data_IF_587969735911
#
_entry.id   IF_587969735911
#
_cell.length_a   1.000
_cell.length_b   1.000
_cell.length_c   1.000
_cell.angle_alpha   90.00
_cell.angle_beta   90.00
_cell.angle_gamma   90.00
#
_symmetry.space_group_name_H-M   'P 1'
#
loop_
_entity.id
_entity.type
_entity.pdbx_description
1 polymer ?
#
# COMPACT_ATOMS: atom_id res chain seq x y z
N UNK A 1 -14.91 5.00 -44.12
CA UNK A 1 -15.23 3.82 -43.34
C UNK A 1 -14.63 3.84 -41.52
N UNK A 2 -15.68 4.34 -41.24
CA UNK A 2 -15.21 4.55 -39.85
C UNK A 2 -15.53 3.22 -38.51
N UNK A 3 -14.36 3.26 -38.19
CA UNK A 3 -13.79 2.10 -37.61
C UNK A 3 -14.41 2.20 -35.54
N UNK A 4 -15.38 2.62 -35.11
CA UNK A 4 -15.52 2.87 -33.82
C UNK A 4 -15.73 1.72 -33.25
N UNK A 5 -14.50 1.16 -32.40
CA UNK A 5 -14.50 0.12 -31.39
C UNK A 5 -15.69 0.80 -30.32
N UNK A 6 -15.58 -0.42 -29.87
CA UNK A 6 -17.27 -0.28 -29.02
C UNK A 6 -16.45 -0.14 -27.38
N UNK A 7 -16.98 0.84 -26.92
CA UNK A 7 -16.16 1.20 -25.49
C UNK A 7 -16.98 -0.07 -24.66
N UNK A 8 -16.01 -0.92 -23.82
CA UNK A 8 -16.08 -1.77 -22.67
C UNK A 8 -17.41 -1.29 -21.67
N UNK A 9 -18.56 -1.86 -21.27
CA UNK A 9 -19.22 -1.65 -20.48
C UNK A 9 -19.01 -0.96 -19.04
N UNK A 10 -18.97 -0.24 -17.98
CA UNK A 10 -18.95 0.15 -17.04
C UNK A 10 -18.65 -1.29 -15.75
N UNK A 11 -17.79 -1.70 -15.48
CA UNK A 11 -17.93 -2.85 -14.62
C UNK A 11 -18.86 -2.55 -13.48
N UNK A 12 -20.27 -3.60 -13.64
CA UNK A 12 -20.90 -3.34 -12.56
C UNK A 12 -20.19 -3.59 -11.54
N UNK A 13 -20.72 -2.02 -10.51
CA UNK A 13 -20.45 -2.49 -8.78
C UNK A 13 -21.07 -3.99 -8.28
N UNK A 14 -20.62 -4.23 -7.69
CA UNK A 14 -20.39 -5.81 -6.97
C UNK A 14 -21.06 -5.40 -5.88
N UNK A 15 -22.78 -5.44 -5.82
CA UNK A 15 -23.39 -5.09 -4.50
C UNK A 15 -22.37 -5.60 -3.30
N UNK A 16 -22.02 -4.98 -2.39
CA UNK A 16 -22.11 -5.70 -1.13
C UNK A 16 -22.88 -6.15 -0.31
N UNK A 17 -22.37 -7.26 -0.34
CA UNK A 17 -22.89 -8.44 0.15
C UNK A 17 -23.02 -7.54 2.09
N UNK A 18 -24.38 -6.93 2.86
CA UNK A 18 -24.59 -6.24 4.04
C UNK A 18 -23.62 -7.47 5.20
N UNK A 19 -23.85 -8.59 5.09
CA UNK A 19 -23.40 -9.17 6.29
C UNK A 19 -21.81 -9.39 5.83
N UNK A 20 -20.70 -8.60 6.69
CA UNK A 20 -19.59 -8.88 6.89
C UNK A 20 -19.23 -9.98 7.36
N UNK A 21 -18.88 -10.87 6.89
CA UNK A 21 -18.46 -11.96 6.81
C UNK A 21 -17.09 -12.02 7.50
N UNK A 22 -16.96 -12.40 9.18
CA UNK A 22 -16.10 -11.94 9.96
C UNK A 22 -15.70 -13.62 10.09
N UNK A 23 -14.48 -13.36 8.76
CA UNK A 23 -13.49 -14.44 8.70
C UNK A 23 -12.85 -14.64 10.05
N UNK A 24 -12.80 -15.54 10.36
CA UNK A 24 -12.07 -16.06 11.71
C UNK A 24 -10.28 -15.37 11.49
N UNK A 25 -9.81 -14.46 12.30
CA UNK A 25 -8.64 -13.83 12.40
C UNK A 25 -7.85 -15.28 11.36
N UNK A 26 -7.05 -14.33 10.79
CA UNK A 26 -5.31 -15.00 9.78
C UNK A 26 -4.77 -15.49 10.61
N UNK A 27 -4.27 -16.68 10.80
CA UNK A 27 -3.22 -17.48 12.13
C UNK A 27 -2.15 -16.68 11.86
N UNK A 28 -1.67 -15.99 11.26
CA UNK A 28 -0.48 -15.07 11.00
C UNK A 28 -0.77 -13.61 11.76
N UNK A 29 -1.96 -13.36 12.37
CA UNK A 29 -2.01 -11.51 12.59
C UNK A 29 -1.88 -11.85 13.96
N UNK A 30 -1.17 -10.64 14.12
CA UNK A 30 -0.88 -10.46 15.58
C UNK A 30 -1.73 -9.34 16.58
N UNK A 31 -1.97 -8.21 14.82
CA UNK A 31 -2.14 -6.78 15.17
C UNK A 31 -3.97 -7.22 14.26
N UNK A 32 -4.92 -6.40 14.81
CA UNK A 32 -5.73 -6.90 13.84
C UNK A 32 -5.87 -4.91 13.02
N UNK A 33 -6.21 -4.84 11.85
CA UNK A 33 -6.69 -3.57 11.08
C UNK A 33 -6.48 -2.82 12.05
N UNK A 34 -5.70 -1.57 12.49
CA UNK A 34 -6.40 -0.36 12.79
C UNK A 34 -5.69 1.00 12.38
N UNK A 35 -6.64 2.35 12.56
CA UNK A 35 -6.59 3.08 11.68
C UNK A 35 -5.74 3.76 12.33
N UNK A 36 -4.67 4.67 11.70
CA UNK A 36 -3.92 5.50 12.80
C UNK A 36 -4.42 6.96 12.44
N UNK A 37 -4.06 7.91 13.29
CA UNK A 37 -4.74 9.26 12.87
C UNK A 37 -4.16 10.10 12.10
N UNK A 38 -3.00 9.52 11.36
CA UNK A 38 -2.75 10.04 9.97
C UNK A 38 -3.69 9.28 8.96
N UNK A 39 -4.46 8.64 9.01
CA UNK A 39 -5.21 8.09 7.91
C UNK A 39 -4.12 6.67 7.50
N UNK A 40 -3.60 6.24 8.12
CA UNK A 40 -2.72 5.37 7.62
C UNK A 40 -3.42 4.10 8.91
N UNK A 41 -3.76 2.83 8.09
CA UNK A 41 -4.55 1.54 8.42
C UNK A 41 -3.47 0.73 8.74
N UNK A 42 -3.22 -0.13 9.84
CA UNK A 42 -2.27 -0.66 9.23
C UNK A 42 -2.95 -2.09 10.03
N UNK A 43 -2.17 -3.41 9.75
CA UNK A 43 -2.11 -4.52 11.00
C UNK A 43 -0.53 -5.25 10.86
N UNK A 44 -0.60 -6.02 12.04
CA UNK A 44 0.97 -6.63 12.14
C UNK A 44 0.94 -8.55 11.74
N UNK A 45 1.78 -8.99 11.26
CA UNK A 45 1.48 -10.41 11.05
C UNK A 45 2.73 -10.82 10.82
N UNK A 46 2.70 -12.24 11.64
CA UNK A 46 3.85 -12.94 11.26
C UNK A 46 4.06 -13.80 10.33
N UNK A 47 5.20 -14.01 9.24
CA UNK A 47 5.35 -14.70 7.93
C UNK A 47 4.99 -15.92 7.80
N UNK A 48 3.65 -16.38 6.66
CA UNK A 48 3.51 -17.77 6.35
C UNK A 48 4.83 -18.34 5.87
N UNK A 49 4.87 -19.54 5.90
CA UNK A 49 5.72 -20.60 5.91
C UNK A 49 5.87 -20.45 4.12
N UNK A 50 4.38 -20.71 3.02
CA UNK A 50 4.52 -20.46 1.82
C UNK A 50 5.13 -18.91 1.15
N UNK A 51 5.12 -17.96 2.18
CA UNK A 51 5.55 -16.40 1.51
C UNK A 51 7.06 -16.57 2.45
N UNK A 52 7.58 -17.30 3.20
CA UNK A 52 9.02 -17.43 2.92
C UNK A 52 9.82 -17.61 2.08
N UNK A 53 9.87 -18.03 1.13
CA UNK A 53 10.89 -18.08 -0.17
C UNK A 53 10.73 -17.18 -1.04
N UNK A 54 10.01 -16.35 -1.24
CA UNK A 54 8.82 -15.28 -2.05
C UNK A 54 9.58 -13.37 -1.12
N UNK A 55 9.89 -13.99 -0.16
CA UNK A 55 10.55 -13.16 0.55
C UNK A 55 11.97 -12.61 0.77
N UNK A 56 12.39 -13.83 0.85
CA UNK A 56 14.04 -13.94 1.31
C UNK A 56 14.68 -12.79 0.31
N UNK A 57 14.45 -13.20 -1.35
CA UNK A 57 14.83 -12.66 -2.50
C UNK A 57 14.79 -10.82 -2.47
N UNK A 58 13.33 -10.65 -2.05
CA UNK A 58 13.14 -9.35 -1.49
C UNK A 58 14.22 -8.15 -0.34
N UNK A 59 14.39 -9.10 0.17
CA UNK A 59 15.30 -8.57 1.59
C UNK A 59 16.52 -9.87 1.62
N UNK A 60 17.57 -9.32 1.00
CA UNK A 60 18.71 -10.25 1.05
C UNK A 60 19.75 -9.65 2.05
N UNK A 61 20.01 -11.18 2.71
CA UNK A 61 20.67 -10.51 3.78
C UNK A 61 19.75 -10.16 5.41
N UNK A 62 18.65 -10.55 5.31
CA UNK A 62 17.68 -10.33 6.42
C UNK A 62 17.26 -11.61 6.70
N UNK A 63 17.61 -12.00 7.88
CA UNK A 63 17.04 -12.66 8.15
C UNK A 63 15.73 -12.84 8.94
N UNK A 64 15.36 -13.73 8.21
CA UNK A 64 13.50 -14.02 8.40
C UNK A 64 13.23 -14.68 9.50
N UNK A 65 13.99 -15.50 10.26
CA UNK A 65 13.82 -15.79 11.01
C UNK A 65 14.41 -15.48 12.99
N UNK A 66 14.59 -16.27 13.85
CA UNK A 66 15.50 -16.00 15.05
C UNK A 66 14.71 -15.08 16.23
N UNK A 67 15.62 -14.65 17.01
CA UNK A 67 15.24 -14.22 17.93
C UNK A 67 13.94 -13.45 18.11
N UNK A 68 14.14 -12.78 17.00
CA UNK A 68 13.32 -11.47 16.89
C UNK A 68 12.97 -11.65 14.86
N UNK A 69 11.71 -12.11 15.24
CA UNK A 69 11.34 -13.10 13.53
C UNK A 69 11.07 -11.39 12.81
N UNK A 70 10.82 -11.57 11.87
CA UNK A 70 10.19 -10.85 10.70
C UNK A 70 8.87 -10.62 10.92
N UNK A 71 8.51 -9.41 10.83
CA UNK A 71 6.96 -8.91 10.77
C UNK A 71 7.12 -8.05 9.65
N UNK A 72 5.22 -8.38 8.92
CA UNK A 72 4.61 -7.61 7.92
C UNK A 72 3.87 -6.82 8.34
N UNK A 73 4.07 -5.72 8.34
CA UNK A 73 2.95 -4.64 8.15
C UNK A 73 2.42 -4.19 7.05
N UNK A 74 2.08 -4.99 6.30
CA UNK A 74 0.71 -4.65 5.34
C UNK A 74 0.12 -2.91 5.44
N UNK A 75 0.01 -2.35 5.09
CA UNK A 75 -0.21 -0.65 5.42
C UNK A 75 -1.36 -0.34 4.32
N UNK A 76 -2.54 0.40 4.56
CA UNK A 76 -3.62 1.41 3.31
C UNK A 76 -4.16 2.56 3.85
N UNK A 77 -4.22 3.51 2.64
CA UNK A 77 -4.95 4.21 2.64
C UNK A 77 -6.33 4.73 2.09
N UNK A 78 -7.46 5.42 2.68
CA UNK A 78 -8.03 5.65 2.24
C UNK A 78 -8.15 6.75 1.23
N UNK A 79 -8.15 6.13 -0.56
CA UNK A 79 -7.94 7.53 -1.45
C UNK A 79 -9.46 8.13 -1.40
N UNK A 80 -9.36 9.26 -2.01
CA UNK A 80 -10.37 10.05 -2.40
C UNK A 80 -11.47 9.82 -3.81
N UNK A 81 -10.54 9.37 -4.65
CA UNK A 81 -11.24 8.64 -5.82
C UNK A 81 -10.69 7.30 -6.15
N UNK A 82 -11.23 6.23 -6.82
CA UNK A 82 -11.29 5.12 -7.74
C UNK A 82 -9.42 5.27 -8.28
N UNK A 83 -8.54 4.74 -7.10
CA UNK A 83 -7.37 4.36 -7.80
C UNK A 83 -7.25 3.32 -9.21
N UNK A 84 -8.49 2.61 -9.60
CA UNK A 84 -8.09 2.01 -10.66
C UNK A 84 -8.09 2.46 -12.11
N UNK A 85 -9.46 3.77 -11.88
CA UNK A 85 -9.33 4.64 -12.35
C UNK A 85 -7.80 5.37 -13.24
N UNK A 86 -7.72 5.74 -14.46
CA UNK A 86 -6.62 6.76 -15.02
C UNK A 86 -7.11 8.12 -14.99
N UNK A 87 -6.36 9.34 -14.93
CA UNK A 87 -6.77 10.39 -14.61
C UNK A 87 -5.73 11.15 -13.95
N UNK A 88 -5.35 12.63 -14.17
CA UNK A 88 -4.87 13.43 -13.41
C UNK A 88 -5.34 13.88 -11.84
N UNK A 89 -6.55 13.34 -11.47
CA UNK A 89 -6.87 13.35 -10.65
C UNK A 89 -6.60 12.12 -9.27
N UNK A 90 -6.59 10.97 -10.47
CA UNK A 90 -5.99 9.76 -9.85
C UNK A 90 -4.29 9.34 -9.51
N UNK A 91 -3.89 10.32 -10.52
CA UNK A 91 -2.37 10.50 -10.46
C UNK A 91 -1.99 11.56 -9.23
N UNK A 92 -2.80 12.72 -9.02
CA UNK A 92 -2.64 13.48 -8.16
C UNK A 92 -2.23 12.94 -6.80
N UNK A 93 -3.87 12.04 -6.95
CA UNK A 93 -4.14 11.47 -5.19
C UNK A 93 -3.08 10.09 -5.26
N UNK A 94 -2.89 9.66 -5.63
CA UNK A 94 -1.60 8.12 -5.60
C UNK A 94 -0.15 9.06 -5.26
N UNK A 95 0.14 10.42 -5.52
CA UNK A 95 1.74 11.00 -5.00
C UNK A 95 1.22 11.80 -3.93
N UNK A 96 -0.33 12.06 -3.58
CA UNK A 96 0.34 12.33 -1.70
C UNK A 96 0.02 11.21 -1.08
N UNK A 97 -0.43 10.19 -1.53
CA UNK A 97 -0.76 9.17 -0.43
C UNK A 97 1.04 8.68 -0.50
N UNK A 98 1.19 8.13 -1.44
CA UNK A 98 3.26 8.22 -1.97
C UNK A 98 3.46 8.98 -0.66
N UNK A 99 3.42 9.80 -0.43
CA UNK A 99 4.30 11.12 -0.09
C UNK A 99 4.14 10.84 1.48
N UNK A 100 2.93 10.09 1.87
CA UNK A 100 2.40 10.28 3.28
C UNK A 100 2.93 8.96 3.96
N UNK A 101 2.91 8.02 2.93
CA UNK A 101 3.25 6.64 3.18
C UNK A 101 5.10 6.91 3.56
N UNK A 102 5.69 7.61 2.65
CA UNK A 102 7.07 7.18 2.73
C UNK A 102 7.72 8.01 3.75
N UNK A 103 7.12 9.14 4.23
CA UNK A 103 6.95 9.99 5.26
C UNK A 103 7.30 9.31 6.39
N UNK A 104 5.64 8.50 6.39
CA UNK A 104 5.91 7.53 7.94
C UNK A 104 6.53 6.89 8.33
N UNK A 105 6.60 5.89 7.17
CA UNK A 105 7.70 4.41 7.15
C UNK A 105 8.88 4.77 7.14
N UNK A 106 9.37 6.23 6.78
CA UNK A 106 10.81 6.78 7.24
C UNK A 106 10.88 6.99 8.45
N UNK A 107 10.32 7.99 9.25
CA UNK A 107 10.01 7.79 10.68
C UNK A 107 9.83 6.78 11.55
N UNK A 108 9.21 5.61 11.13
CA UNK A 108 8.83 4.34 11.69
C UNK A 108 10.21 3.74 11.82
N UNK A 109 11.32 3.57 10.59
CA UNK A 109 12.39 3.15 10.56
C UNK A 109 13.42 3.86 11.45
N UNK A 110 12.91 4.81 11.67
CA UNK A 110 14.47 5.64 12.91
C UNK A 110 14.22 5.79 13.54
N UNK A 111 12.72 5.50 14.32
CA UNK A 111 12.44 5.36 15.64
C UNK A 111 12.29 3.97 16.17
N UNK A 112 12.75 2.64 15.30
CA UNK A 112 12.66 1.55 15.24
C UNK A 112 14.26 1.67 15.58
N UNK A 113 15.38 2.23 14.47
CA UNK A 113 16.50 2.16 14.90
C UNK A 113 17.01 2.81 16.21
N UNK A 114 16.49 4.09 17.04
CA UNK A 114 16.78 4.35 17.80
C UNK A 114 16.55 3.61 18.92
N UNK A 115 15.42 2.34 18.76
CA UNK A 115 15.11 1.58 20.28
C UNK A 115 16.31 0.12 19.61
N UNK A 116 16.97 0.32 18.55
CA UNK A 116 17.88 -1.34 18.48
C UNK A 116 17.14 -1.90 17.49
N UNK A 117 15.82 -1.75 17.00
CA UNK A 117 15.42 -2.47 16.38
C UNK A 117 15.58 -2.30 14.90
N UNK A 118 15.22 -3.29 13.99
CA UNK A 118 15.03 -3.21 12.91
C UNK A 118 14.10 -2.62 11.86
N UNK A 119 13.68 -1.87 11.15
CA UNK A 119 12.99 -1.56 10.22
C UNK A 119 12.81 -1.24 8.39
N UNK A 120 12.52 -1.89 7.88
CA UNK A 120 12.47 -1.15 6.21
C UNK A 120 11.04 -1.31 5.90
N UNK A 121 11.20 -0.74 4.64
CA UNK A 121 9.34 -0.33 3.74
C UNK A 121 9.73 -0.95 2.43
N UNK A 122 8.87 -0.99 1.80
CA UNK A 122 8.42 -1.21 -0.12
C UNK A 122 8.57 0.43 -0.57
N UNK A 123 9.11 0.65 -1.59
CA UNK A 123 8.78 2.12 -1.70
C UNK A 123 7.48 1.82 -3.27
N UNK A 124 6.67 2.04 -2.79
CA UNK A 124 4.85 1.38 -3.50
C UNK A 124 5.22 1.84 -5.35
N UNK A 125 6.32 2.60 -5.67
CA UNK A 125 6.13 2.84 -7.31
C UNK A 125 7.09 1.92 -8.06
N UNK A 126 8.17 1.38 -6.99
CA UNK A 126 9.29 0.37 -7.80
C UNK A 126 9.28 -1.10 -7.20
N UNK A 127 8.45 -1.40 -5.77
CA UNK A 127 8.41 -2.35 -5.25
C UNK A 127 9.48 -3.29 -4.16
N UNK A 128 10.45 -1.89 -4.56
CA UNK A 128 11.83 -2.59 -3.87
C UNK A 128 11.59 -2.04 -2.39
N UNK A 129 12.43 -2.68 -1.70
CA UNK A 129 13.25 -2.13 -0.11
C UNK A 129 13.75 -1.25 -0.48
N UNK A 130 13.75 -0.01 0.35
CA UNK A 130 14.09 0.94 0.52
C UNK A 130 15.79 1.32 1.10
N UNK A 131 15.62 0.05 2.23
CA UNK A 131 16.79 0.39 3.14
C UNK A 131 17.69 -1.29 3.03
N UNK A 132 16.78 -2.14 2.86
CA UNK A 132 17.64 -3.48 1.89
C UNK A 132 18.33 -2.97 1.36
N UNK A 133 20.16 -2.85 1.10
CA UNK A 133 21.29 -2.99 0.13
C UNK A 133 20.67 -4.17 -0.84
N UNK A 134 20.89 -3.99 -2.03
CA UNK A 134 21.19 -5.27 -3.25
C UNK A 134 19.45 -5.15 -3.33
N UNK A 135 18.01 -5.30 -2.75
CA UNK A 135 17.06 -5.55 -3.07
C UNK A 135 16.26 -5.21 -4.41
N UNK A 136 16.61 -6.34 -5.58
CA UNK A 136 16.02 -6.03 -6.79
C UNK A 136 14.98 -7.00 -7.49
N UNK A 137 14.17 -7.39 -6.18
CA UNK A 137 13.30 -8.03 -6.35
C UNK A 137 11.81 -7.72 -5.79
N UNK A 138 10.70 -6.93 -6.84
CA UNK A 138 9.83 -6.32 -6.33
C UNK A 138 8.91 -7.45 -5.25
N UNK A 139 8.54 -6.81 -4.35
CA UNK A 139 7.64 -7.49 -3.39
C UNK A 139 6.32 -7.42 -3.85
N UNK A 140 5.67 -8.76 -3.80
CA UNK A 140 4.37 -9.04 -4.40
C UNK A 140 3.54 -8.77 -3.35
N UNK A 141 3.13 -7.49 -3.75
CA UNK A 141 2.08 -6.70 -2.55
C UNK A 141 0.65 -6.88 -2.53
N UNK A 142 0.40 -6.82 -3.95
CA UNK A 142 -1.11 -7.86 -3.83
C UNK A 142 -1.46 -9.02 -3.14
N UNK A 143 -0.35 -9.91 -3.71
CA UNK A 143 -0.64 -11.39 -3.33
C UNK A 143 -0.21 -11.66 -1.94
N UNK A 144 0.62 -10.60 -1.32
CA UNK A 144 0.78 -10.65 0.26
C UNK A 144 -0.66 -10.08 1.22
N UNK A 145 -1.00 -9.15 0.34
CA UNK A 145 -2.59 -8.65 1.17
C UNK A 145 -3.30 -9.29 0.81
N UNK A 146 -3.82 -10.58 0.00
CA UNK A 146 -4.67 -11.48 -0.60
C UNK A 146 -3.96 -12.98 0.74
N UNK A 147 -3.09 -13.00 0.73
CA UNK A 147 -3.12 -14.00 1.74
C UNK A 147 -2.79 -13.61 3.45
N UNK A 148 -2.39 -12.26 3.74
CA UNK A 148 -2.31 -12.11 5.15
C UNK A 148 -3.62 -11.61 5.62
N UNK A 149 -4.60 -10.63 4.58
CA UNK A 149 -5.73 -10.24 5.00
C UNK A 149 -6.87 -10.73 4.41
N UNK A 150 -6.92 -11.58 3.50
CA UNK A 150 -7.63 -12.34 2.30
C UNK A 150 -8.39 -11.64 1.81
N UNK A 151 -8.38 -10.35 1.46
CA UNK A 151 -9.05 -9.50 0.79
C UNK A 151 -9.45 -10.17 -0.60
N UNK A 152 -10.63 -9.31 -1.20
CA UNK A 152 -11.07 -10.28 -2.54
C UNK A 152 -10.19 -9.67 -3.15
N UNK A 153 -10.25 -9.97 -4.40
CA UNK A 153 -9.20 -9.39 -5.65
C UNK A 153 -9.90 -10.24 -6.54
N UNK A 154 -10.09 -9.09 -7.62
CA UNK A 154 -10.43 -9.43 -9.03
C UNK A 154 -9.14 -9.00 -10.19
N UNK A 155 -9.57 -9.71 -11.51
CA UNK A 155 -8.81 -9.37 -12.81
C UNK A 155 -9.48 -8.65 -13.04
N UNK A 156 -8.95 -7.53 -13.67
CA UNK A 156 -9.24 -6.27 -14.74
C UNK A 156 -7.54 -6.85 -15.82
N UNK A 157 -8.17 -7.37 -17.17
CA UNK A 157 -7.05 -7.07 -17.73
C UNK A 157 -5.89 -8.01 -17.28
N UNK A 158 -5.02 -8.08 -17.30
CA UNK A 158 -3.42 -8.67 -17.20
C UNK A 158 -3.21 -8.10 -15.34
N UNK A 159 -3.65 -7.12 -14.80
CA UNK A 159 -3.81 -6.59 -13.74
C UNK A 159 -4.68 -7.38 -12.57
N UNK A 160 -3.82 -7.98 -11.05
CA UNK A 160 -4.81 -8.24 -10.19
C UNK A 160 -5.14 -6.72 -9.54
N UNK A 161 -6.56 -6.86 -9.23
CA UNK A 161 -6.77 -5.27 -8.33
C UNK A 161 -7.61 -6.14 -7.06
N UNK A 162 -6.68 -5.33 -5.95
CA UNK A 162 -7.07 -5.68 -4.23
C UNK A 162 -8.32 -4.86 -4.27
N UNK A 163 -9.25 -5.63 -3.44
CA UNK A 163 -10.67 -4.51 -2.54
C UNK A 163 -10.35 -4.44 -1.38
N UNK A 164 -10.25 -3.31 -0.71
CA UNK A 164 -10.16 -2.92 0.74
C UNK A 164 -12.11 -3.36 1.17
N UNK A 165 -12.17 -3.75 2.22
CA UNK A 165 -13.33 -4.38 2.73
C UNK A 165 -14.65 -3.25 3.03
N UNK A 166 -13.91 -2.05 2.94
CA UNK A 166 -14.68 -0.69 3.16
C UNK A 166 -14.87 0.01 1.85
N UNK A 167 -13.25 0.44 1.68
CA UNK A 167 -13.43 1.38 0.58
C UNK A 167 -13.08 0.69 -0.72
N UNK A 168 -13.69 -0.17 -0.86
CA UNK A 168 -13.36 -0.72 -1.93
C UNK A 168 -11.86 -0.34 -2.74
N UNK A 169 -11.99 -0.32 -4.04
CA UNK A 169 -10.60 0.11 -5.13
C UNK A 169 -10.17 1.66 -4.60
N UNK A 170 -11.27 2.13 -3.73
CA UNK A 170 -10.32 3.61 -3.45
C UNK A 170 -9.22 3.33 -2.57
N UNK A 171 -8.51 2.70 -2.62
CA UNK A 171 -7.32 2.38 -1.53
C UNK A 171 -5.91 2.05 -2.15
N UNK A 172 -5.08 2.61 -1.24
CA UNK A 172 -3.47 2.87 -1.53
C UNK A 172 -2.73 2.47 -1.09
N UNK A 173 -2.08 0.75 -1.31
CA UNK A 173 -1.60 -0.18 -0.40
C UNK A 173 0.40 0.02 -0.34
N UNK A 174 0.56 -0.45 0.41
CA UNK A 174 2.06 -0.21 1.19
C UNK A 174 2.37 -1.05 2.09
N UNK A 175 3.62 -1.45 1.92
CA UNK A 175 3.99 -2.16 3.38
C UNK A 175 5.75 -2.27 3.84
N UNK A 176 5.51 -2.25 5.43
CA UNK A 176 6.81 -1.96 6.18
C UNK A 176 7.05 -3.44 6.62
N UNK A 177 8.52 -3.62 6.98
CA UNK A 177 8.80 -4.66 8.18
C UNK A 177 9.23 -4.42 9.24
N UNK A 178 9.42 -5.06 9.53
CA UNK A 178 10.10 -4.69 11.17
C UNK A 178 10.47 -6.07 12.07
N UNK A 179 11.27 -5.80 12.40
CA UNK A 179 12.11 -7.40 13.97
C UNK A 179 12.57 -6.42 14.78
N UNK A 180 11.10 -6.54 15.46
CA UNK A 180 10.94 -5.74 17.03
C UNK A 180 9.99 -6.60 17.71
N UNK A 181 9.51 -6.62 19.08
CA UNK A 181 8.87 -6.81 19.78
C UNK A 181 7.20 -6.20 19.29
N UNK A 182 6.24 -7.00 19.51
CA UNK A 182 5.11 -6.60 18.87
C UNK A 182 4.64 -4.72 19.64
N UNK A 183 4.81 -5.12 20.56
CA UNK A 183 4.49 -3.80 21.78
C UNK A 183 5.29 -2.65 21.36
N UNK A 184 6.43 -2.64 21.06
CA UNK A 184 7.31 -2.21 20.54
C UNK A 184 7.29 -1.52 19.20
N UNK A 185 7.12 -2.37 18.26
CA UNK A 185 6.43 -2.16 16.71
C UNK A 185 5.34 -1.43 17.03
N UNK A 186 4.27 -1.28 17.42
CA UNK A 186 2.46 -0.99 17.64
C UNK A 186 3.03 0.73 17.97
N UNK A 187 4.05 0.73 19.26
CA UNK A 187 4.00 2.42 20.16
C UNK A 187 4.60 3.09 18.85
N UNK A 188 5.81 2.15 18.55
CA UNK A 188 6.55 3.28 17.27
C UNK A 188 5.69 3.94 16.01
N UNK A 189 4.72 2.56 15.64
CA UNK A 189 3.78 3.13 14.92
C UNK A 189 2.73 4.16 15.07
N UNK A 190 2.50 4.44 15.96
CA UNK A 190 1.80 5.74 16.49
C UNK A 190 2.54 7.06 16.96
N UNK A 191 3.48 6.56 17.48
CA UNK A 191 4.27 7.98 17.11
C UNK A 191 5.21 8.62 15.97
N UNK A 192 5.18 7.67 15.24
CA UNK A 192 5.55 8.08 13.55
C UNK A 192 4.32 9.04 13.59
N UNK A 193 3.03 8.59 13.75
CA UNK A 193 1.62 8.96 12.99
C UNK A 193 1.49 10.32 13.82
N UNK A 194 1.60 10.38 15.01
CA UNK A 194 1.75 12.11 15.58
C UNK A 194 2.20 12.75 15.00
N UNK A 195 3.72 12.58 14.77
CA UNK A 195 4.78 13.34 13.97
C UNK A 195 4.74 13.51 12.56
N UNK A 196 3.75 12.74 11.78
CA UNK A 196 3.78 13.00 10.37
C UNK A 196 2.29 12.91 10.43
N UNK A 197 1.33 14.34 10.62
CA UNK A 197 0.27 14.53 10.43
C UNK A 197 -0.75 14.55 8.85
N UNK A 198 -2.33 14.51 8.69
CA UNK A 198 -2.03 14.38 7.22
C UNK A 198 -2.37 16.01 6.92
N UNK A 199 -1.56 16.09 5.54
CA UNK A 199 -1.30 17.13 5.09
C UNK A 199 -3.02 17.48 4.44
N UNK A 200 -3.52 18.13 4.99
CA UNK A 200 -4.92 18.76 4.47
C UNK A 200 -4.71 19.09 2.74
N UNK A 201 -5.43 18.63 2.18
CA UNK A 201 -5.90 18.82 0.78
C UNK A 201 -6.15 20.46 0.78
N UNK A 202 -5.17 21.18 -0.09
CA UNK A 202 -5.33 22.34 -0.31
C UNK A 202 -6.52 22.37 -1.26
N UNK A 203 -7.96 23.06 -0.82
CA UNK A 203 -8.88 22.74 -1.38
C UNK A 203 -8.52 23.57 -2.74
N UNK A 204 -8.49 22.87 -3.60
CA UNK A 204 -8.18 23.10 -5.48
C UNK A 204 -8.84 24.68 -5.61
N UNK A 205 -8.69 25.54 -5.80
CA UNK A 205 -8.77 26.58 -6.46
C UNK A 205 -8.74 26.17 -7.84
N UNK A 206 -10.36 26.09 -8.04
CA UNK A 206 -11.29 26.30 -9.05
C UNK A 206 -10.34 27.00 -10.19
N UNK A 207 -9.41 26.33 -11.34
CA UNK A 207 -9.24 27.28 -12.45
C UNK A 207 -10.54 27.48 -13.25
N UNK A 208 -10.75 28.50 -13.32
CA UNK A 208 -11.49 29.11 -14.44
C UNK A 208 -10.80 28.87 -15.23
N UNK A 209 -11.12 28.87 -16.61
CA UNK A 209 -11.20 28.37 -18.19
C UNK A 209 -10.25 29.76 -18.74
N UNK A 210 -9.07 29.20 -18.96
CA UNK A 210 -8.26 30.19 -19.90
C UNK A 210 -7.59 29.59 -20.75
N UNK A 211 -7.41 29.53 -21.99
CA UNK A 211 -7.10 28.49 -23.00
C UNK A 211 -5.10 28.68 -23.14
N UNK A 212 -4.57 27.99 -23.76
CA UNK A 212 -2.83 28.70 -24.07
C UNK A 212 -1.98 27.26 -23.91
N UNK A 213 -1.79 26.29 -24.80
CA UNK A 213 -0.61 26.47 -25.44
C UNK A 213 0.81 25.27 -24.84
N UNK A 214 1.41 24.28 -24.91
CA UNK A 214 2.55 24.08 -25.14
C UNK A 214 3.45 23.79 -24.28
N UNK A 215 3.73 22.27 -24.14
CA UNK A 215 5.43 22.00 -23.48
C UNK A 215 4.89 20.85 -22.52
N UNK A 216 5.76 19.27 -23.23
CA UNK A 216 6.00 18.27 -23.24
C UNK A 216 7.22 18.25 -21.49
N UNK A 217 6.94 17.55 -21.06
CA UNK A 217 7.29 17.36 -19.63
C UNK A 217 6.82 15.64 -19.52
N UNK A 218 7.82 14.91 -19.94
CA UNK A 218 7.48 13.05 -19.19
C UNK A 218 7.79 13.03 -17.65
N UNK A 219 7.00 13.33 -16.79
CA UNK A 219 6.52 12.85 -15.70
C UNK A 219 5.82 11.45 -15.40
N UNK A 220 6.88 10.31 -15.40
CA UNK A 220 6.52 8.90 -15.30
C UNK A 220 5.53 8.86 -14.06
N UNK A 221 4.53 8.98 -14.29
CA UNK A 221 3.35 8.49 -13.40
C UNK A 221 3.63 6.99 -12.73
N UNK A 222 3.94 7.11 -11.44
CA UNK A 222 3.85 5.71 -11.06
C UNK A 222 2.85 4.82 -10.67
N UNK A 223 2.74 3.54 -11.28
CA UNK A 223 1.62 2.57 -11.52
C UNK A 223 1.15 2.48 -9.73
N UNK A 224 0.21 2.22 -9.63
CA UNK A 224 -0.42 2.03 -8.02
C UNK A 224 -0.29 1.02 -7.60
N UNK A 225 0.22 1.09 -6.38
CA UNK A 225 0.52 -0.15 -6.17
C UNK A 225 -0.41 -1.41 -5.55
N UNK A 226 -2.07 -0.46 -5.89
CA UNK A 226 -3.17 -1.41 -6.52
C UNK A 226 -3.07 -2.43 -7.23
N UNK A 227 -2.63 -2.16 -7.83
CA UNK A 227 -2.31 -3.28 -9.63
C UNK A 227 -1.19 -3.82 -9.75
N UNK A 228 -1.33 -5.20 -9.52
CA UNK A 228 0.07 -6.10 -9.86
C UNK A 228 -0.30 -6.89 -11.14
N UNK A 229 0.86 -6.61 -11.91
CA UNK A 229 0.83 -7.33 -13.37
C UNK A 229 0.99 -8.97 -12.95
N UNK A 230 0.12 -9.62 -13.35
CA UNK A 230 0.26 -11.41 -13.68
C UNK A 230 1.31 -11.90 -14.40
#
# INVERSE_FOLDING_TARGET
MDSTSPVPPPLAAAAADPAGSLLPPARHQLTPPTLLPNGIEFSVHTIPRAFRHDLQPVLPGVALEGELPLLLVPTCQRAAVDLVSWGDAEAAEKDLLLERFVAWAAAVCERLAARGCWGDYVDPCSGLAVRTPHSRIAYPEVDAFETLLRWRTAVAGCCKVLSHPTWGTSVYLATLFAKAPVEVLEEVLREAAEAVPVKERSAGRAAAAGGGGGGGGGGGACPAASVSKA
#
